data_IF_563769244404
#
_entry.id   IF_563769244404
#
_cell.length_a   1.000
_cell.length_b   1.000
_cell.length_c   1.000
_cell.angle_alpha   90.00
_cell.angle_beta   90.00
_cell.angle_gamma   90.00
#
_symmetry.space_group_name_H-M   'P 1'
#
loop_
_entity.id
_entity.type
_entity.pdbx_description
1 polymer ?
#
# COMPACT_ATOMS: atom_id res chain seq x y z
N UNK A 1 -18.31 1.86 0.80
CA UNK A 1 -18.28 3.14 -0.87
C UNK A 1 -16.56 2.87 -0.02
N UNK A 2 -15.57 2.06 -0.55
CA UNK A 2 -14.59 1.92 0.17
C UNK A 2 -13.30 2.97 -0.42
N UNK A 3 -13.12 3.83 -0.54
CA UNK A 3 -12.39 4.59 -1.16
C UNK A 3 -10.89 3.86 -0.58
N UNK A 4 -9.86 3.75 -1.55
CA UNK A 4 -8.25 3.96 -1.22
C UNK A 4 -7.56 5.25 -1.51
N UNK A 5 -7.20 6.03 -0.60
CA UNK A 5 -7.37 7.21 -0.66
C UNK A 5 -5.82 7.38 -1.05
N UNK A 6 -5.32 7.84 -2.38
CA UNK A 6 -3.94 8.28 -2.57
C UNK A 6 -3.72 9.22 -2.30
N UNK A 7 -2.60 9.71 -0.82
CA UNK A 7 -2.30 10.34 -0.34
C UNK A 7 -1.17 11.23 -1.12
N UNK A 8 -0.23 10.21 -1.63
CA UNK A 8 0.95 11.16 -2.44
C UNK A 8 1.04 10.17 -3.94
N UNK A 9 1.82 11.54 -4.85
CA UNK A 9 1.90 11.05 -5.79
C UNK A 9 3.43 11.11 -6.33
N UNK A 10 3.58 10.48 -6.87
CA UNK A 10 5.78 10.76 -7.61
C UNK A 10 5.62 10.26 -8.92
N UNK A 11 6.11 11.09 -9.49
CA UNK A 11 7.13 10.78 -11.23
C UNK A 11 8.16 10.33 -10.68
N UNK A 12 8.90 9.16 -10.99
CA UNK A 12 10.37 9.01 -10.92
C UNK A 12 10.89 9.38 -12.06
N UNK A 13 12.28 9.34 -12.63
CA UNK A 13 12.79 10.09 -13.18
C UNK A 13 13.25 9.18 -14.83
N UNK A 14 12.55 7.59 -14.47
CA UNK A 14 12.51 6.62 -15.69
C UNK A 14 11.02 6.66 -16.13
N UNK A 15 10.30 7.40 -15.96
CA UNK A 15 8.67 7.90 -16.78
C UNK A 15 7.85 7.42 -15.74
N UNK A 16 7.82 6.11 -14.46
CA UNK A 16 7.13 5.63 -13.65
C UNK A 16 6.66 6.16 -12.72
N UNK A 17 5.64 5.78 -12.51
CA UNK A 17 4.75 6.60 -11.11
C UNK A 17 4.37 5.66 -9.98
N UNK A 18 4.62 6.20 -9.07
CA UNK A 18 4.21 6.35 -7.60
C UNK A 18 3.15 6.31 -6.74
N UNK A 19 2.12 5.82 -6.53
CA UNK A 19 1.16 6.17 -5.62
C UNK A 19 0.94 5.15 -4.30
N UNK A 20 1.02 6.20 -3.15
CA UNK A 20 0.69 5.54 -1.51
C UNK A 20 -0.22 6.22 -1.25
N UNK A 21 -0.99 5.20 -0.12
CA UNK A 21 -2.40 5.53 0.25
C UNK A 21 -2.47 5.05 1.06
N UNK A 22 -3.59 5.13 1.86
CA UNK A 22 -4.74 3.93 2.75
C UNK A 22 -5.07 2.67 1.75
N UNK A 23 -4.84 1.54 2.30
CA UNK A 23 -5.51 0.63 1.51
C UNK A 23 -6.43 -0.13 2.62
N UNK A 24 -7.59 -0.53 2.11
CA UNK A 24 -8.75 -1.08 3.17
C UNK A 24 -8.64 -2.88 2.83
N UNK A 25 -8.43 -3.34 3.96
CA UNK A 25 -7.91 -4.72 4.22
C UNK A 25 -9.38 -5.26 4.96
N UNK A 26 -10.21 -6.68 4.16
CA UNK A 26 -10.91 -7.34 5.36
C UNK A 26 -10.40 -7.87 5.90
N UNK A 27 -9.23 -7.99 6.35
CA UNK A 27 -8.44 -8.57 7.61
C UNK A 27 -8.04 -7.77 8.86
N UNK A 28 -7.81 -6.83 8.28
CA UNK A 28 -6.49 -5.37 9.49
C UNK A 28 -8.16 -4.04 9.23
N UNK A 29 -8.50 -4.13 8.32
CA UNK A 29 -9.58 -2.82 8.41
C UNK A 29 -9.08 -1.75 7.31
N UNK A 30 -7.69 -1.25 8.03
CA UNK A 30 -6.88 -0.34 6.96
C UNK A 30 -5.42 -0.51 7.59
N UNK A 31 -4.80 -0.42 5.99
CA UNK A 31 -3.22 -0.76 5.84
C UNK A 31 -3.15 0.11 5.19
N UNK A 32 -1.11 0.69 4.95
CA UNK A 32 -1.06 1.37 3.79
C UNK A 32 -0.39 0.58 2.88
N UNK A 33 -0.67 1.25 1.69
CA UNK A 33 -0.33 0.25 0.18
C UNK A 33 0.39 1.50 -0.53
N UNK A 34 1.73 1.22 -1.40
CA UNK A 34 2.16 1.69 -2.25
C UNK A 34 2.47 0.52 -3.70
N UNK A 35 1.92 1.62 -4.50
CA UNK A 35 1.67 0.49 -6.17
C UNK A 35 2.95 1.66 -6.81
N UNK A 36 3.26 0.66 -8.04
CA UNK A 36 4.10 1.44 -8.80
C UNK A 36 3.50 0.92 -10.38
N UNK A 37 3.23 2.05 -11.21
CA UNK A 37 2.75 2.18 -12.98
C UNK A 37 4.10 2.62 -13.55
N UNK A 38 4.14 1.91 -14.63
CA UNK A 38 4.59 1.90 -15.52
C UNK A 38 4.38 2.93 -16.12
N UNK A 39 5.41 4.27 -16.56
CA UNK A 39 4.84 5.46 -17.73
C UNK A 39 3.33 4.95 -18.71
N UNK A 40 3.47 3.72 -19.20
CA UNK A 40 1.42 3.41 -19.39
C UNK A 40 0.86 2.85 -18.71
N UNK A 41 0.70 3.09 -17.38
CA UNK A 41 -0.18 3.11 -16.17
C UNK A 41 -0.60 2.26 -16.18
N UNK A 42 0.43 0.64 -16.32
CA UNK A 42 -0.19 -0.34 -16.15
C UNK A 42 1.10 -0.49 -14.67
N UNK A 43 0.62 -1.60 -13.97
CA UNK A 43 1.24 -1.61 -13.03
C UNK A 43 2.59 -2.67 -13.05
N UNK A 44 3.45 -2.14 -12.34
CA UNK A 44 5.11 -2.82 -12.66
C UNK A 44 5.27 -3.70 -11.55
N UNK A 45 5.08 -5.03 -11.57
CA UNK A 45 5.26 -6.46 -11.24
C UNK A 45 7.05 -6.48 -10.85
N UNK A 46 7.74 -6.06 -11.32
CA UNK A 46 9.16 -5.82 -10.99
C UNK A 46 9.15 -4.61 -9.17
N UNK A 47 8.46 -4.13 -8.97
CA UNK A 47 8.27 -3.12 -7.87
C UNK A 47 8.09 -4.37 -6.47
N UNK A 48 6.97 -5.25 -7.05
CA UNK A 48 5.98 -6.30 -6.05
C UNK A 48 5.35 -7.55 -7.12
N UNK A 49 5.08 -8.62 -6.76
CA UNK A 49 4.88 -9.89 -7.38
C UNK A 49 3.72 -9.05 -8.00
N UNK A 50 2.78 -8.60 -7.32
CA UNK A 50 1.62 -7.72 -8.13
C UNK A 50 1.55 -6.07 -8.84
N UNK A 51 2.83 -5.64 -8.06
CA UNK A 51 3.11 -4.22 -8.64
C UNK A 51 2.44 -3.53 -6.98
N UNK A 52 1.95 -4.07 -5.97
CA UNK A 52 1.16 -3.43 -4.49
C UNK A 52 2.13 -4.09 -3.90
N UNK A 53 3.18 -3.16 -3.02
CA UNK A 53 3.49 -3.04 -1.47
C UNK A 53 2.30 -3.19 -0.03
N UNK A 54 1.91 -3.79 0.37
CA UNK A 54 1.25 -3.40 1.45
C UNK A 54 1.65 -3.92 2.99
N UNK A 55 1.12 -2.18 3.51
CA UNK A 55 1.73 -2.46 4.90
C UNK A 55 0.69 -3.11 5.59
N UNK A 56 0.51 -4.08 6.77
CA UNK A 56 -0.38 -3.55 7.75
C UNK A 56 -0.36 -2.73 8.82
N UNK A 57 -1.31 -1.87 8.71
CA UNK A 57 -1.34 -0.62 10.08
C UNK A 57 -1.85 -0.96 10.90
N UNK A 58 -2.82 -2.53 11.02
CA UNK A 58 -3.58 -2.66 12.27
C UNK A 58 -2.67 -3.22 13.08
N UNK A 59 -2.28 -2.71 15.03
CA UNK A 59 -2.50 -3.64 15.77
C UNK A 59 -3.60 -4.59 15.69
N UNK A 60 -3.55 -5.73 15.45
CA UNK A 60 -4.47 -7.03 16.16
C UNK A 60 -3.27 -7.21 17.39
N UNK A 61 -4.16 -5.99 18.40
CA UNK A 61 -3.56 -6.02 19.74
C UNK A 61 -4.21 -7.25 20.77
N UNK A 62 -3.63 -8.66 19.65
CA UNK A 62 -4.29 -9.63 20.44
C UNK A 62 -3.34 -9.40 21.69
N UNK A 63 -3.66 -9.29 23.17
CA UNK A 63 -3.47 -8.40 24.09
C UNK A 63 -2.07 -8.49 24.66
N UNK A 64 -1.37 -7.51 24.21
CA UNK A 64 -0.47 -6.89 24.97
C UNK A 64 -0.44 -6.33 26.44
N UNK A 65 -0.96 -7.78 26.58
CA UNK A 65 -0.50 -8.10 29.00
C UNK A 65 0.17 -9.29 28.88
N UNK A 66 1.48 -9.37 28.19
CA UNK A 66 3.08 -9.95 28.09
C UNK A 66 3.55 -9.08 29.17
N UNK A 67 3.20 -8.48 30.67
CA UNK A 67 4.16 -8.36 31.02
C UNK A 67 5.37 -9.46 31.92
N UNK A 68 6.50 -9.34 31.11
CA UNK A 68 7.76 -10.34 31.48
C UNK A 68 8.15 -9.84 32.60
#
# INVERSE_FOLDING_TARGET
MGGVDANAVQIQDDGKIVAAGGAISTVTGGDFAVARLTAGGTLDQSFDQDGIATTPVSTNTANKNDIA
#
